data_IF_970244593170
#
_entry.id   IF_970244593170
#
_cell.length_a   1.000
_cell.length_b   1.000
_cell.length_c   1.000
_cell.angle_alpha   90.00
_cell.angle_beta   90.00
_cell.angle_gamma   90.00
#
_symmetry.space_group_name_H-M   'P 1'
#
loop_
_entity.id
_entity.type
_entity.pdbx_description
1 polymer ?
#
# COMPACT_ATOMS: atom_id res chain seq x y z
N UNK A 1 -25.06 -1.39 -16.22
CA UNK A 1 -24.88 -0.71 -16.92
C UNK A 1 -23.39 -0.75 -17.07
N UNK A 2 -22.39 -0.54 -18.31
CA UNK A 2 -21.38 -1.41 -18.46
C UNK A 2 -20.10 0.11 -18.32
N UNK A 3 -19.28 0.43 -18.21
CA UNK A 3 -18.68 1.89 -18.29
C UNK A 3 -17.39 1.48 -19.07
N UNK A 4 -16.90 0.27 -18.90
CA UNK A 4 -15.50 0.04 -19.20
C UNK A 4 -15.59 -1.50 -19.46
N UNK A 5 -14.37 -2.27 -20.73
CA UNK A 5 -14.19 -3.12 -20.91
C UNK A 5 -13.16 -3.75 -20.74
N UNK A 6 -12.16 -4.37 -20.26
CA UNK A 6 -11.18 -5.76 -20.06
C UNK A 6 -10.66 -5.70 -21.90
N UNK A 7 -9.66 -5.79 -21.92
CA UNK A 7 -9.23 -6.20 -23.11
C UNK A 7 -9.69 -7.41 -23.77
N UNK A 8 -9.92 -8.51 -22.70
CA UNK A 8 -10.84 -9.53 -23.02
C UNK A 8 -12.20 -9.54 -23.45
N UNK A 9 -12.84 -7.88 -23.53
CA UNK A 9 -14.29 -8.07 -23.91
C UNK A 9 -15.30 -7.72 -22.71
N UNK A 10 -14.57 -7.96 -21.60
CA UNK A 10 -15.13 -8.26 -20.10
C UNK A 10 -15.78 -6.94 -19.66
N UNK A 11 -17.06 -6.80 -18.68
CA UNK A 11 -17.07 -5.70 -18.61
C UNK A 11 -15.78 -5.30 -17.43
N UNK A 12 -15.14 -4.47 -17.21
CA UNK A 12 -14.72 -3.80 -16.03
C UNK A 12 -15.10 -3.83 -14.70
N UNK A 13 -14.14 -4.68 -13.60
CA UNK A 13 -14.86 -4.08 -11.92
C UNK A 13 -13.24 -2.80 -11.65
N UNK A 14 -12.48 -2.53 -12.55
CA UNK A 14 -11.71 -2.12 -11.75
C UNK A 14 -11.77 -1.04 -10.74
N UNK A 15 -11.23 0.05 -9.87
CA UNK A 15 -11.43 0.70 -9.03
C UNK A 15 -12.21 1.96 -9.28
N UNK A 16 -11.88 2.22 -10.60
CA UNK A 16 -12.35 3.87 -10.81
C UNK A 16 -13.64 3.69 -12.01
N UNK A 17 -14.03 2.52 -12.16
CA UNK A 17 -15.21 1.88 -12.87
C UNK A 17 -16.08 1.51 -12.10
N UNK A 18 -16.06 1.03 -10.23
CA UNK A 18 -16.49 0.76 -9.09
C UNK A 18 -16.87 2.23 -8.65
N UNK A 19 -15.93 3.18 -8.81
CA UNK A 19 -16.28 4.61 -7.84
C UNK A 19 -17.26 5.06 -8.95
N UNK A 20 -17.46 5.05 -9.90
CA UNK A 20 -18.56 5.82 -10.51
C UNK A 20 -19.55 5.19 -10.67
N UNK A 21 -20.25 3.54 -10.67
CA UNK A 21 -21.05 2.81 -10.33
C UNK A 21 -21.25 3.26 -8.45
N UNK A 22 -20.49 3.13 -7.50
CA UNK A 22 -20.90 3.83 -6.28
C UNK A 22 -21.86 5.04 -6.32
N UNK A 23 -21.57 5.75 -6.69
CA UNK A 23 -22.49 6.98 -6.57
C UNK A 23 -24.24 6.61 -6.86
N UNK A 24 -24.40 5.92 -7.88
CA UNK A 24 -25.90 5.46 -8.00
C UNK A 24 -26.14 4.15 -7.61
N UNK A 25 -25.26 2.86 -6.90
CA UNK A 25 -25.63 1.96 -6.62
C UNK A 25 -24.98 1.43 -5.41
N UNK A 26 -25.54 0.62 -4.75
CA UNK A 26 -25.11 0.29 -3.39
C UNK A 26 -23.57 -0.61 -3.17
N UNK A 27 -24.25 -1.97 -4.38
CA UNK A 27 -23.20 -3.13 -4.26
C UNK A 27 -22.20 -2.33 -4.88
N UNK A 28 -21.21 -1.53 -5.71
CA UNK A 28 -20.48 -1.11 -6.46
C UNK A 28 -19.84 -0.69 -4.54
N UNK A 29 -20.35 0.23 -3.98
CA UNK A 29 -19.65 0.80 -2.95
C UNK A 29 -19.15 -0.53 -2.02
N UNK A 30 -20.09 -1.35 -1.41
CA UNK A 30 -19.65 -2.61 -0.81
C UNK A 30 -18.43 -3.45 -1.34
N UNK A 31 -18.27 -3.70 -2.69
CA UNK A 31 -17.31 -4.24 -3.21
C UNK A 31 -15.85 -3.52 -3.16
N UNK A 32 -16.14 -2.11 -3.24
CA UNK A 32 -14.83 -1.53 -3.03
C UNK A 32 -14.37 -1.39 -1.60
N UNK A 33 -15.35 -1.74 -0.40
CA UNK A 33 -14.61 -1.37 0.66
C UNK A 33 -14.11 -2.58 0.89
N UNK A 34 -14.91 -4.40 0.73
CA UNK A 34 -14.61 -4.83 0.84
C UNK A 34 -12.59 -5.84 0.41
N UNK A 35 -12.71 -4.86 -1.14
CA UNK A 35 -11.38 -5.07 -1.65
C UNK A 35 -10.39 -4.33 -1.03
N UNK A 36 -10.77 -2.90 -0.49
CA UNK A 36 -9.80 -2.45 0.29
C UNK A 36 -9.18 -3.29 2.05
N UNK A 37 -10.44 -3.89 2.87
CA UNK A 37 -9.87 -4.35 3.76
C UNK A 37 -9.53 -6.20 3.65
N UNK A 38 -9.59 -6.45 2.30
CA UNK A 38 -9.30 -7.59 1.83
C UNK A 38 -8.18 -7.48 1.85
N UNK A 39 -7.65 -6.67 0.85
CA UNK A 39 -5.89 -6.16 0.44
C UNK A 39 -5.18 -5.95 1.98
N UNK A 40 -6.06 -5.18 2.70
CA UNK A 40 -5.59 -4.59 4.56
C UNK A 40 -4.96 -6.30 4.71
N UNK A 41 -6.14 -7.16 5.11
CA UNK A 41 -5.83 -8.31 6.23
C UNK A 41 -4.68 -9.13 5.25
N UNK A 42 -5.03 -9.51 3.83
CA UNK A 42 -4.19 -10.46 3.13
C UNK A 42 -2.66 -9.95 3.18
N UNK A 43 -2.28 -8.44 2.84
CA UNK A 43 -1.29 -8.06 2.81
C UNK A 43 -0.09 -7.90 4.22
N UNK A 44 -0.83 -7.53 4.82
CA UNK A 44 -0.65 -6.66 6.82
C UNK A 44 -0.71 -7.77 7.83
N UNK A 45 -1.95 -7.83 8.29
CA UNK A 45 -2.59 -8.38 9.15
C UNK A 45 -1.91 -9.92 9.28
N UNK A 46 -2.47 -11.05 8.12
CA UNK A 46 -2.45 -12.14 7.59
C UNK A 46 -0.90 -12.48 7.51
N UNK A 47 -0.10 -11.39 6.71
CA UNK A 47 1.87 -12.00 6.22
C UNK A 47 2.57 -11.41 6.89
N UNK A 48 2.47 -10.08 7.45
CA UNK A 48 3.71 -9.28 8.55
C UNK A 48 4.11 -10.37 9.51
N UNK A 49 2.79 -10.71 10.39
CA UNK A 49 3.35 -11.49 11.49
C UNK A 49 4.32 -12.70 11.51
N UNK A 50 4.06 -13.77 10.28
CA UNK A 50 4.53 -14.17 9.74
C UNK A 50 6.19 -14.28 9.44
N UNK A 51 6.26 -13.21 8.80
CA UNK A 51 7.65 -12.75 8.28
C UNK A 51 8.40 -11.87 9.42
N UNK A 52 8.19 -12.06 10.61
CA UNK A 52 8.89 -11.76 11.62
C UNK A 52 9.87 -12.58 11.93
N UNK A 53 11.30 -12.11 11.92
CA UNK A 53 12.59 -13.35 11.85
C UNK A 53 13.04 -13.71 13.55
N UNK A 54 12.61 -15.06 13.40
CA UNK A 54 12.95 -15.90 14.87
C UNK A 54 13.77 -15.09 15.29
N UNK A 55 15.24 -14.56 14.97
CA UNK A 55 16.51 -14.30 15.42
C UNK A 55 16.49 -12.77 15.97
N UNK A 56 15.50 -11.89 15.13
CA UNK A 56 15.83 -10.60 15.67
C UNK A 56 14.78 -10.24 16.42
N UNK A 57 13.41 -10.83 15.85
CA UNK A 57 12.60 -10.11 16.48
C UNK A 57 11.42 -8.86 15.43
N UNK A 58 12.39 -8.70 14.82
CA UNK A 58 12.13 -7.74 13.47
C UNK A 58 11.66 -8.21 12.07
N UNK A 59 10.96 -7.76 11.52
CA UNK A 59 10.30 -7.46 10.00
C UNK A 59 11.47 -6.83 9.17
N UNK A 60 12.28 -7.45 8.33
CA UNK A 60 13.57 -7.15 7.50
C UNK A 60 12.74 -7.07 5.73
N UNK A 61 12.94 -6.31 4.98
CA UNK A 61 12.70 -5.87 3.92
C UNK A 61 13.66 -6.13 2.85
N UNK A 62 13.77 -6.53 1.71
CA UNK A 62 15.41 -6.19 0.71
C UNK A 62 14.60 -4.94 0.09
N UNK A 63 15.64 -4.20 -0.18
CA UNK A 63 15.32 -3.05 -1.17
C UNK A 63 16.28 -3.55 -2.21
N UNK A 64 15.67 -3.13 -3.56
CA UNK A 64 16.36 -3.12 -4.48
C UNK A 64 16.27 -1.40 -5.75
N UNK A 65 17.76 -1.82 -6.23
CA UNK A 65 18.27 0.21 -6.44
C UNK A 65 17.98 0.03 -7.74
N UNK A 66 17.81 -1.20 -8.87
CA UNK A 66 17.96 -1.08 -10.33
C UNK A 66 16.37 -1.88 -10.93
N UNK A 67 15.46 -1.62 -10.38
CA UNK A 67 14.40 -2.52 -10.21
C UNK A 67 13.35 -1.53 -11.42
N UNK A 68 13.09 -0.24 -10.65
CA UNK A 68 12.14 1.05 -11.46
C UNK A 68 12.65 1.31 -12.40
N UNK A 69 12.05 1.67 -13.35
CA UNK A 69 12.57 2.79 -14.71
C UNK A 69 12.59 4.66 -14.51
N UNK A 70 12.10 4.30 -13.10
CA UNK A 70 12.40 5.82 -12.50
C UNK A 70 13.74 6.37 -11.75
N UNK A 71 14.05 5.11 -11.37
CA UNK A 71 15.56 4.91 -10.61
C UNK A 71 15.02 4.94 -8.99
N UNK A 72 14.28 5.05 -8.38
CA UNK A 72 13.32 4.68 -7.55
C UNK A 72 13.76 3.40 -6.43
N UNK A 73 13.73 3.30 -5.53
CA UNK A 73 14.17 2.35 -4.48
C UNK A 73 12.90 1.36 -4.89
N UNK A 74 12.73 -0.16 -5.04
CA UNK A 74 11.61 -0.72 -4.45
C UNK A 74 11.85 -1.94 -3.38
N UNK A 75 11.11 -2.30 -2.50
CA UNK A 75 10.88 -2.99 -1.77
C UNK A 75 10.18 -4.50 -1.83
N UNK A 76 10.70 -5.92 -1.33
CA UNK A 76 10.35 -7.13 -1.71
C UNK A 76 10.51 -7.46 -0.08
N UNK A 77 9.52 -8.58 0.31
CA UNK A 77 9.55 -9.97 1.11
C UNK A 77 9.68 -9.21 2.66
N UNK A 78 9.27 -7.98 3.33
CA UNK A 78 7.55 -7.16 2.63
C UNK A 78 7.66 -6.07 1.78
N UNK A 79 7.11 -5.77 1.11
CA UNK A 79 7.28 -4.73 0.34
C UNK A 79 6.67 -3.75 1.63
N UNK A 80 7.19 -2.77 2.54
CA UNK A 80 7.14 -1.78 3.34
C UNK A 80 6.87 -0.17 3.00
N UNK A 81 7.35 -0.33 1.77
CA UNK A 81 6.93 1.38 0.90
C UNK A 81 5.49 1.41 0.95
N UNK A 82 4.79 0.34 0.72
CA UNK A 82 2.93 0.42 0.03
C UNK A 82 1.93 0.51 1.27
N UNK A 83 2.66 0.27 2.53
CA UNK A 83 1.91 0.55 3.88
C UNK A 83 0.84 1.67 3.99
N UNK A 84 -0.44 1.90 3.64
CA UNK A 84 -1.18 2.59 3.84
C UNK A 84 -1.57 3.80 4.86
N UNK A 85 -1.45 5.07 4.81
CA UNK A 85 -1.62 5.99 5.48
C UNK A 85 -3.13 6.68 5.06
N UNK A 86 -3.24 7.17 4.20
CA UNK A 86 -5.38 8.13 3.93
C UNK A 86 -5.58 7.51 4.57
N UNK A 87 -6.09 6.07 5.25
CA UNK A 87 -7.06 5.82 5.49
C UNK A 87 -6.97 5.20 7.14
N UNK A 88 -8.03 5.59 7.76
CA UNK A 88 -7.82 5.02 9.67
C UNK A 88 -7.36 3.59 9.47
N UNK A 89 -7.45 2.47 9.17
CA UNK A 89 -7.30 1.13 8.79
C UNK A 89 -5.74 1.26 8.54
N UNK A 90 -5.40 2.07 7.54
CA UNK A 90 -3.90 2.33 7.31
C UNK A 90 -3.05 2.70 7.95
N UNK A 91 -3.57 4.09 9.08
CA UNK A 91 -2.72 4.27 10.11
C UNK A 91 -2.53 3.58 11.04
N UNK A 92 -3.71 2.75 11.66
CA UNK A 92 -3.64 1.44 12.24
C UNK A 92 -2.97 0.55 12.59
N UNK A 93 -2.55 0.31 11.22
CA UNK A 93 -1.45 -0.78 10.60
C UNK A 93 -0.08 -0.31 10.83
N UNK A 94 0.04 0.81 10.46
CA UNK A 94 1.27 1.48 10.97
C UNK A 94 1.60 1.65 12.48
N UNK A 95 0.62 1.82 12.99
CA UNK A 95 0.93 2.00 14.63
C UNK A 95 1.54 0.38 15.18
N UNK A 96 0.95 -0.62 14.33
CA UNK A 96 1.44 -1.69 15.09
C UNK A 96 3.36 -2.14 14.44
N UNK A 97 3.67 -1.29 13.83
CA UNK A 97 5.41 -1.02 13.74
C UNK A 97 5.78 -0.46 15.25
N UNK A 98 6.61 -1.32 15.64
CA UNK A 98 7.38 -0.06 17.22
C UNK A 98 8.48 -0.32 17.03
N UNK A 99 9.23 0.72 17.74
CA UNK A 99 10.91 0.46 17.73
C UNK A 99 11.39 -0.35 18.69
N UNK A 100 12.61 -0.91 18.69
CA UNK A 100 12.72 -1.53 19.84
C UNK A 100 13.14 -0.89 20.90
N UNK A 101 12.88 -1.76 21.97
CA UNK A 101 13.14 -1.44 23.62
C UNK A 101 14.26 0.14 23.65
N UNK A 102 13.96 0.83 24.14
CA UNK A 102 14.94 2.45 24.48
C UNK A 102 15.13 2.98 23.10
N UNK A 103 14.22 2.33 21.98
CA UNK A 103 15.15 2.86 20.34
C UNK A 103 13.29 4.14 20.52
N UNK A 104 13.66 5.16 19.40
CA UNK A 104 12.34 5.76 18.94
C UNK A 104 12.39 5.76 17.54
N UNK A 105 11.39 5.43 16.44
CA UNK A 105 11.49 5.93 15.40
C UNK A 105 11.65 7.36 15.06
N UNK A 106 12.65 7.43 14.07
CA UNK A 106 12.75 9.05 13.77
C UNK A 106 12.28 9.08 11.78
N UNK A 107 11.18 9.77 11.54
CA UNK A 107 11.20 9.98 10.21
C UNK A 107 11.66 11.46 9.57
N UNK A 108 12.57 11.36 8.53
CA UNK A 108 12.94 12.86 7.72
C UNK A 108 12.58 12.44 6.19
N UNK A 109 11.81 13.47 5.82
CA UNK A 109 11.53 13.52 4.76
C UNK A 109 11.40 15.06 3.64
N UNK A 110 12.49 14.99 2.81
CA UNK A 110 12.39 16.06 2.16
C UNK A 110 11.41 17.05 1.07
N UNK A 111 10.52 17.76 1.45
CA UNK A 111 9.95 18.62 1.06
C UNK A 111 9.75 19.14 -0.26
N UNK A 112 9.19 18.38 -1.28
CA UNK A 112 9.11 18.68 -2.54
C UNK A 112 10.41 18.33 -3.22
N UNK A 113 11.41 17.31 -3.17
CA UNK A 113 12.08 17.51 -3.20
C UNK A 113 12.69 17.33 -4.97
N UNK A 114 11.68 16.44 -5.70
CA UNK A 114 11.38 16.29 -7.15
C UNK A 114 11.67 18.01 -8.05
N UNK A 115 10.50 18.81 -7.12
CA UNK A 115 10.39 20.16 -7.55
C UNK A 115 11.83 20.85 -7.32
N UNK A 116 12.00 20.89 -6.47
CA UNK A 116 13.40 21.58 -6.04
C UNK A 116 14.69 21.18 -6.95
N UNK A 117 14.84 20.14 -7.62
CA UNK A 117 15.62 19.10 -8.40
C UNK A 117 15.25 19.25 -9.70
N UNK A 118 14.23 19.95 -10.16
CA UNK A 118 13.81 20.14 -11.25
C UNK A 118 13.71 21.57 -11.72
N UNK A 119 13.69 22.37 -10.48
CA UNK A 119 13.89 24.01 -10.68
C UNK A 119 15.46 24.39 -10.56
N UNK A 120 16.30 23.64 -10.20
CA UNK A 120 18.41 23.78 -9.86
C UNK A 120 18.60 24.07 -11.25
#
# INVERSE_FOLDING_TARGET
>A
RVIKKTPGGQPSTDEKVLAELAEEYELPKVLLEHRTLSKLKSTYTDKLPGQISNSTGKVHTSFHQAVTTTGRLSSSDPNLQNIPIRTEDGRRIRQAFEPSEGHRFISADYSQIELRIMAH
#
